data_IF_806428106715
#
_entry.id   IF_806428106715
#
_cell.length_a   1.000
_cell.length_b   1.000
_cell.length_c   1.000
_cell.angle_alpha   90.00
_cell.angle_beta   90.00
_cell.angle_gamma   90.00
#
_symmetry.space_group_name_H-M   'P 1'
#
loop_
_entity.id
_entity.type
_entity.pdbx_description
1 polymer ?
#
# COMPACT_ATOMS: atom_id res chain seq x y z
N UNK A 1 13.45 -20.73 27.63
CA UNK A 1 13.17 -19.43 26.30
C UNK A 1 12.39 -18.48 25.57
N UNK A 2 11.79 -17.57 26.05
CA UNK A 2 10.90 -16.82 25.59
C UNK A 2 11.18 -16.52 24.17
N UNK A 3 10.43 -17.53 22.87
CA UNK A 3 10.32 -16.81 21.78
C UNK A 3 9.85 -15.56 21.14
N UNK A 4 10.88 -14.76 20.83
CA UNK A 4 10.27 -13.75 20.14
C UNK A 4 9.66 -14.19 18.81
N UNK A 5 8.24 -13.72 19.20
CA UNK A 5 7.10 -13.22 17.58
C UNK A 5 7.58 -12.23 17.02
N UNK A 6 7.69 -12.47 15.60
CA UNK A 6 7.71 -11.14 15.17
C UNK A 6 6.12 -10.73 14.81
N UNK A 7 6.29 -9.34 15.19
CA UNK A 7 4.74 -8.76 15.02
C UNK A 7 4.80 -8.25 13.59
N UNK A 8 4.40 -8.87 12.70
CA UNK A 8 3.81 -8.30 11.40
C UNK A 8 2.89 -7.91 11.22
N UNK A 9 2.55 -6.52 11.75
CA UNK A 9 1.29 -5.68 11.59
C UNK A 9 0.67 -5.30 10.71
N UNK A 10 0.01 -6.71 10.14
CA UNK A 10 -1.06 -6.71 9.32
C UNK A 10 0.05 -6.95 7.87
N UNK A 11 -1.28 -7.46 6.78
CA UNK A 11 -0.46 -7.42 5.43
C UNK A 11 -0.02 -6.36 4.81
N UNK A 12 1.35 -6.03 4.67
CA UNK A 12 2.62 -5.34 4.23
C UNK A 12 1.87 -5.66 2.91
N UNK A 13 1.50 -5.00 1.61
CA UNK A 13 1.71 -5.03 0.30
C UNK A 13 3.72 -5.10 -0.11
N UNK A 14 3.57 -6.57 -0.89
CA UNK A 14 5.08 -6.34 -1.28
C UNK A 14 5.19 -5.79 -2.35
N UNK A 15 4.34 -5.33 -3.15
CA UNK A 15 3.97 -5.06 -4.09
C UNK A 15 3.12 -5.81 -4.93
N UNK A 16 3.18 -6.04 -6.82
CA UNK A 16 2.67 -6.72 -7.05
C UNK A 16 3.33 -7.86 -7.76
N UNK A 17 2.88 -9.05 -7.30
CA UNK A 17 3.75 -10.65 -8.09
C UNK A 17 4.18 -9.80 -9.42
N UNK A 18 5.46 -10.34 -9.63
CA UNK A 18 6.97 -9.64 -10.89
C UNK A 18 5.76 -9.80 -12.52
N UNK A 19 5.07 -10.72 -12.24
CA UNK A 19 4.40 -11.24 -13.74
C UNK A 19 3.65 -10.53 -13.50
N UNK A 20 2.60 -9.88 -12.57
CA UNK A 20 1.63 -9.01 -12.22
C UNK A 20 2.19 -7.61 -12.92
N UNK A 21 3.26 -7.12 -12.12
CA UNK A 21 3.88 -5.73 -12.42
C UNK A 21 4.57 -5.70 -13.50
N UNK A 22 4.84 -6.87 -14.52
CA UNK A 22 5.32 -6.23 -15.88
C UNK A 22 4.01 -6.20 -16.92
N UNK A 23 3.24 -7.02 -16.65
CA UNK A 23 1.63 -6.81 -17.52
C UNK A 23 0.94 -5.17 -17.10
N UNK A 24 1.46 -5.17 -15.80
CA UNK A 24 0.48 -3.36 -15.88
C UNK A 24 1.45 -2.45 -16.16
N UNK A 25 3.29 -2.50 -16.56
CA UNK A 25 3.32 -1.45 -17.00
C UNK A 25 3.37 -1.84 -18.57
N UNK A 26 3.45 -3.05 -18.75
CA UNK A 26 3.21 -3.27 -20.22
C UNK A 26 2.02 -2.76 -20.84
N UNK A 27 0.70 -2.74 -19.85
CA UNK A 27 -0.68 -2.68 -20.50
C UNK A 27 -0.67 -0.65 -20.34
N UNK A 28 0.04 -0.26 -19.66
CA UNK A 28 0.00 1.37 -19.77
C UNK A 28 1.22 1.75 -20.20
N UNK A 29 1.79 1.24 -20.83
CA UNK A 29 3.18 1.53 -22.04
C UNK A 29 4.10 2.27 -21.32
N UNK A 30 4.62 1.65 -20.15
CA UNK A 30 5.86 1.98 -19.41
C UNK A 30 5.43 3.85 -19.01
N UNK A 31 4.08 4.78 -18.93
CA UNK A 31 3.26 5.87 -18.99
C UNK A 31 2.45 5.65 -17.04
N UNK A 32 3.42 6.89 -17.08
CA UNK A 32 2.67 7.26 -15.47
C UNK A 32 1.54 7.37 -15.51
N UNK A 33 0.57 6.89 -14.88
CA UNK A 33 -1.08 7.14 -14.96
C UNK A 33 -1.48 8.12 -13.79
N UNK A 34 -0.86 8.17 -13.25
CA UNK A 34 -0.82 9.36 -11.67
C UNK A 34 -0.71 10.52 -12.32
N UNK A 35 -0.31 10.79 -12.55
CA UNK A 35 0.02 12.53 -13.00
C UNK A 35 0.47 13.43 -12.25
N UNK A 36 0.71 13.32 -11.20
CA UNK A 36 1.07 14.43 -10.00
C UNK A 36 1.86 15.58 -10.31
N UNK A 37 1.96 16.39 -9.68
CA UNK A 37 2.79 17.90 -9.98
C UNK A 37 4.15 17.14 -9.50
N UNK A 38 4.87 16.99 -10.71
CA UNK A 38 6.97 16.38 -10.54
C UNK A 38 6.30 15.46 -11.25
N UNK A 39 5.43 14.68 -11.77
CA UNK A 39 5.42 13.35 -12.87
C UNK A 39 6.78 13.59 -13.47
N UNK A 40 7.58 11.94 -13.73
CA UNK A 40 8.53 11.54 -14.51
C UNK A 40 8.11 11.39 -15.94
N UNK A 41 6.94 11.42 -15.90
CA UNK A 41 6.51 10.66 -17.08
C UNK A 41 6.37 9.11 -17.42
N UNK A 42 7.52 8.59 -17.04
CA UNK A 42 8.15 7.26 -17.56
C UNK A 42 7.71 6.27 -16.01
N UNK A 43 6.74 5.50 -16.27
CA UNK A 43 6.29 4.32 -15.41
C UNK A 43 7.45 3.23 -14.62
N UNK A 44 8.13 2.99 -13.64
CA UNK A 44 8.86 1.87 -13.07
C UNK A 44 8.11 0.86 -12.23
N UNK A 45 7.22 1.41 -11.59
CA UNK A 45 6.54 0.83 -10.87
C UNK A 45 5.01 0.33 -11.27
N UNK A 46 4.47 -0.67 -10.44
CA UNK A 46 3.17 -1.01 -10.81
C UNK A 46 2.79 -1.11 -9.28
N UNK A 47 1.60 0.21 -9.29
CA UNK A 47 1.20 0.49 -7.82
C UNK A 47 -0.67 0.24 -7.68
N UNK A 48 -0.82 0.21 -6.19
CA UNK A 48 -2.30 -0.32 -6.60
C UNK A 48 -3.00 0.77 -6.03
N UNK A 49 -4.34 0.85 -7.15
CA UNK A 49 -5.31 2.14 -7.45
C UNK A 49 -5.84 2.11 -5.81
N UNK A 50 -7.05 0.79 -5.79
CA UNK A 50 -6.86 0.99 -3.69
C UNK A 50 -5.80 -0.29 -3.11
N UNK A 51 -5.41 0.90 -2.17
CA UNK A 51 -4.33 0.11 -1.15
C UNK A 51 -4.76 -1.08 -0.63
N UNK A 52 -4.36 -2.17 -0.10
CA UNK A 52 -4.23 -3.59 0.56
C UNK A 52 -5.45 -3.15 1.85
N UNK A 53 -4.62 -1.77 2.74
CA UNK A 53 -5.21 -1.97 3.61
C UNK A 53 -6.83 -1.38 4.10
N UNK A 54 -6.88 -0.86 2.57
CA UNK A 54 -8.38 -0.73 2.57
C UNK A 54 -9.26 -1.22 1.49
N UNK A 55 -9.16 -2.47 1.32
CA UNK A 55 -9.14 -3.47 0.74
C UNK A 55 -9.18 -4.02 -0.98
N UNK A 56 -7.85 -3.16 -0.92
CA UNK A 56 -7.28 -3.63 -2.70
C UNK A 56 -6.57 -5.15 -2.52
N UNK A 57 -6.69 -5.30 -3.69
CA UNK A 57 -6.35 -6.45 -4.32
C UNK A 57 -4.89 -7.18 -5.02
N UNK A 58 -4.49 -7.95 -5.16
CA UNK A 58 -3.35 -7.42 -6.30
C UNK A 58 -3.78 -8.38 -7.14
N UNK A 59 -4.80 -7.81 -7.75
CA UNK A 59 -5.06 -7.91 -9.31
C UNK A 59 -4.77 -7.19 -10.17
N UNK A 60 -4.80 -7.26 -11.61
CA UNK A 60 -4.22 -5.93 -12.58
C UNK A 60 -5.09 -5.10 -12.86
N UNK A 61 -6.59 -5.34 -12.70
CA UNK A 61 -7.86 -4.53 -12.42
C UNK A 61 -7.30 -3.26 -11.48
N UNK A 62 -6.64 -3.58 -10.42
CA UNK A 62 -6.35 -2.97 -8.87
C UNK A 62 -5.03 -2.47 -9.33
N UNK A 63 -4.35 -2.42 -10.67
CA UNK A 63 -2.95 -2.03 -10.68
C UNK A 63 -2.89 -1.00 -11.66
N UNK A 64 -1.71 0.32 -11.58
CA UNK A 64 -1.94 1.14 -12.36
C UNK A 64 -0.26 1.46 -12.27
N UNK A 65 0.45 1.85 -13.46
CA UNK A 65 1.89 1.76 -13.73
C UNK A 65 1.68 3.30 -13.17
N UNK A 66 3.11 3.71 -12.18
CA UNK A 66 3.23 5.08 -11.79
C UNK A 66 5.11 4.92 -11.78
N UNK A 67 5.43 6.23 -12.02
CA UNK A 67 6.10 7.20 -11.91
C UNK A 67 7.28 7.01 -10.55
N UNK A 68 8.51 6.61 -10.19
CA UNK A 68 8.99 6.86 -8.74
C UNK A 68 8.39 8.21 -8.05
N UNK A 69 8.48 9.26 -8.82
CA UNK A 69 7.56 10.77 -7.88
C UNK A 69 6.48 10.55 -7.59
N UNK A 70 5.82 9.80 -8.31
CA UNK A 70 3.88 9.92 -8.60
C UNK A 70 4.00 8.87 -7.12
N UNK A 71 4.46 8.09 -7.45
CA UNK A 71 4.37 6.35 -6.23
C UNK A 71 4.67 7.19 -4.74
N UNK A 72 6.02 8.01 -4.94
CA UNK A 72 6.78 8.29 -3.56
C UNK A 72 4.85 9.56 -2.90
N UNK A 73 4.39 10.15 -3.62
CA UNK A 73 3.48 11.21 -3.51
C UNK A 73 2.37 10.31 -2.69
N UNK A 74 1.71 9.82 -3.74
CA UNK A 74 0.96 8.28 -2.92
C UNK A 74 1.25 7.94 -1.80
N UNK A 75 2.03 7.00 -1.72
CA UNK A 75 2.65 6.09 -0.56
C UNK A 75 2.90 6.94 0.82
N UNK A 76 2.91 8.62 0.41
CA UNK A 76 2.64 9.30 1.72
C UNK A 76 1.43 9.99 2.38
N UNK A 77 0.63 9.80 1.15
CA UNK A 77 -0.96 10.25 1.44
C UNK A 77 -1.73 8.89 2.11
N UNK A 78 -1.50 7.76 1.24
CA UNK A 78 -1.59 6.59 2.39
C UNK A 78 -1.33 5.99 3.52
N UNK A 79 -0.09 6.24 3.83
CA UNK A 79 0.75 6.04 5.04
C UNK A 79 -0.19 7.14 5.93
N UNK A 80 -0.41 8.55 5.95
CA UNK A 80 -1.37 9.55 6.48
C UNK A 80 -2.11 8.76 6.57
N UNK A 81 -3.51 8.01 5.87
CA UNK A 81 -4.68 7.87 5.61
C UNK A 81 -4.57 6.58 6.48
N UNK A 82 -3.75 5.34 5.83
CA UNK A 82 -3.68 4.46 7.25
C UNK A 82 -3.00 4.55 8.79
N UNK A 83 -2.24 5.83 9.20
CA UNK A 83 -2.18 6.46 10.53
C UNK A 83 -3.59 6.91 11.00
N UNK A 84 -4.52 7.55 10.24
CA UNK A 84 -5.50 8.17 11.03
C UNK A 84 -6.87 7.01 11.38
N UNK A 85 -6.65 6.21 10.38
CA UNK A 85 -7.18 4.56 10.45
C UNK A 85 -7.09 3.97 11.48
N UNK A 86 -6.02 4.05 12.14
CA UNK A 86 -5.20 3.33 13.20
C UNK A 86 -5.81 4.11 14.44
N UNK A 87 -5.60 5.43 14.26
CA UNK A 87 -5.92 6.34 15.47
C UNK A 87 -7.35 6.36 16.25
N UNK A 88 -8.47 6.23 14.62
CA UNK A 88 -9.50 5.54 14.90
C UNK A 88 -9.62 4.63 15.96
N UNK A 89 -9.13 3.46 15.57
CA UNK A 89 -9.42 2.29 15.96
C UNK A 89 -10.08 1.99 17.61
N UNK A 90 -10.75 1.93 18.39
CA UNK A 90 -11.06 1.77 19.55
C UNK A 90 -9.58 0.77 20.00
N UNK A 91 -9.26 1.33 21.41
CA UNK A 91 -8.13 0.70 22.06
C UNK A 91 -8.95 -0.64 22.65
N UNK A 92 -8.52 -1.88 22.50
CA UNK A 92 -8.96 -3.09 22.91
C UNK A 92 -8.73 -2.99 24.29
N UNK A 93 -9.73 -3.05 25.37
CA UNK A 93 -9.23 -3.10 26.78
C UNK A 93 -8.08 -4.16 27.03
N UNK A 94 -7.19 -4.24 27.41
CA UNK A 94 -6.23 -4.72 27.83
C UNK A 94 -6.46 -5.77 28.91
N UNK A 95 -6.47 -7.43 28.41
CA UNK A 95 -6.85 -8.19 29.01
C UNK A 95 -7.08 -8.24 30.70
N UNK A 96 -5.63 -7.53 31.34
CA UNK A 96 -5.34 -7.54 32.71
C UNK A 96 -6.40 -6.17 33.31
N UNK A 97 -6.77 -5.33 33.03
CA UNK A 97 -7.62 -4.34 33.32
C UNK A 97 -9.13 -4.93 34.16
N UNK A 98 -9.15 -5.47 35.27
CA UNK A 98 -10.46 -6.11 35.90
C UNK A 98 -11.36 -4.86 35.72
N UNK A 99 -12.60 -5.02 35.51
CA UNK A 99 -14.12 -4.30 35.71
C UNK A 99 -14.30 -5.00 37.43
N UNK A 100 -14.39 -3.72 38.23
CA UNK A 100 -14.74 -3.39 39.05
C UNK A 100 -16.49 -3.70 39.28
#
# INVERSE_FOLDING_TARGET
>A
MAGWRSNSRGPRSRGFPEAVRLAILSRDRYQCQLAYPGCAGTATDADHVIPVFEGGNDEMTNGQAACPACHKIKTQAEAARARRRRARRPVARHPGLRAD
#
